data_IF_898987636748
#
_entry.id   IF_898987636748
#
_cell.length_a   1.000
_cell.length_b   1.000
_cell.length_c   1.000
_cell.angle_alpha   90.00
_cell.angle_beta   90.00
_cell.angle_gamma   90.00
#
_symmetry.space_group_name_H-M   'P 1'
#
loop_
_entity.id
_entity.type
_entity.pdbx_description
1 polymer ?
#
# COMPACT_ATOMS: atom_id res chain seq x y z
N UNK A 1 -20.59 -5.46 27.00
CA UNK A 1 -19.90 -4.13 25.95
C UNK A 1 -20.75 -4.29 25.37
N UNK A 2 -21.95 -2.87 24.57
CA UNK A 2 -22.23 -2.86 23.76
C UNK A 2 -21.58 -2.20 22.46
N UNK A 3 -22.29 -2.86 21.29
CA UNK A 3 -21.72 -2.68 19.77
C UNK A 3 -21.20 -1.37 19.47
N UNK A 4 -22.68 -0.94 19.78
CA UNK A 4 -22.53 0.90 20.14
C UNK A 4 -20.87 1.37 20.69
N UNK A 5 -20.88 1.49 21.92
CA UNK A 5 -19.56 1.55 22.59
C UNK A 5 -18.20 1.39 21.74
N UNK A 6 -18.50 -0.13 21.24
CA UNK A 6 -17.19 -0.33 20.81
C UNK A 6 -16.94 0.36 19.44
N UNK A 7 -17.78 0.77 18.43
CA UNK A 7 -17.92 1.33 17.35
C UNK A 7 -17.21 2.73 17.67
N UNK A 8 -17.87 3.44 18.88
CA UNK A 8 -17.43 4.85 19.42
C UNK A 8 -16.06 4.67 19.46
N UNK A 9 -15.77 3.77 20.57
CA UNK A 9 -14.14 3.78 20.51
C UNK A 9 -12.99 3.70 19.47
N UNK A 10 -13.72 2.50 18.39
CA UNK A 10 -12.95 2.30 17.10
C UNK A 10 -13.16 3.71 16.35
N UNK A 11 -14.39 4.57 16.19
CA UNK A 11 -14.34 6.17 15.74
C UNK A 11 -13.66 6.98 16.20
N UNK A 12 -13.20 7.52 17.44
CA UNK A 12 -12.32 7.94 18.17
C UNK A 12 -11.00 7.79 18.41
N UNK A 13 -10.85 6.56 17.76
CA UNK A 13 -9.39 6.42 17.49
C UNK A 13 -8.98 6.71 16.31
N UNK A 14 -9.45 6.20 15.33
CA UNK A 14 -9.30 6.65 13.69
C UNK A 14 -9.08 8.28 13.76
N UNK A 15 -9.94 9.30 14.42
CA UNK A 15 -9.48 10.76 14.17
C UNK A 15 -8.32 11.59 14.40
N UNK A 16 -7.59 10.76 14.93
CA UNK A 16 -6.00 11.67 15.37
C UNK A 16 -5.19 11.80 14.49
N UNK A 17 -5.32 11.88 13.08
CA UNK A 17 -4.55 11.61 11.75
C UNK A 17 -3.42 13.00 11.35
N UNK A 18 -2.94 13.66 12.93
CA UNK A 18 -2.20 14.61 12.59
C UNK A 18 -0.50 13.72 12.76
N UNK A 19 -0.45 13.00 11.58
CA UNK A 19 1.16 12.79 11.98
C UNK A 19 2.50 13.49 11.18
N UNK A 20 3.14 13.77 11.38
CA UNK A 20 4.29 14.15 10.19
C UNK A 20 5.64 13.40 9.85
N UNK A 21 5.09 12.63 8.55
CA UNK A 21 5.87 11.74 8.30
C UNK A 21 6.52 12.07 6.40
N UNK A 22 7.50 11.69 6.38
CA UNK A 22 8.56 11.93 5.25
C UNK A 22 8.35 10.78 4.30
N UNK A 23 8.07 9.55 4.74
CA UNK A 23 7.58 8.67 3.95
C UNK A 23 6.23 8.10 4.14
N UNK A 24 5.39 7.69 3.36
CA UNK A 24 4.14 7.21 3.89
C UNK A 24 4.19 5.10 3.09
N UNK A 25 4.35 4.27 3.48
CA UNK A 25 4.46 3.34 2.54
C UNK A 25 3.03 3.23 1.77
N UNK A 26 2.51 2.32 0.42
CA UNK A 26 1.80 2.62 -0.28
C UNK A 26 1.07 1.38 0.52
N UNK A 27 -0.12 1.33 0.29
CA UNK A 27 -1.23 -0.22 -0.26
C UNK A 27 -0.51 -1.59 -0.28
N UNK A 28 -1.05 -2.07 0.31
CA UNK A 28 0.06 -3.66 -0.30
C UNK A 28 -1.12 -4.22 -1.61
N UNK A 29 -0.42 -4.16 -2.51
CA UNK A 29 -1.07 -5.05 -3.77
C UNK A 29 -0.80 -7.05 -3.34
N UNK A 30 -2.46 -6.98 -3.23
CA UNK A 30 -2.26 -8.60 -3.15
C UNK A 30 -2.78 -8.78 -4.77
N UNK A 31 -2.59 -9.31 -5.31
CA UNK A 31 -2.77 -10.19 -6.43
C UNK A 31 -3.68 -10.68 -6.81
N UNK A 32 -3.59 -11.23 -6.18
CA UNK A 32 -5.27 -12.90 -6.22
C UNK A 32 -5.64 -13.70 -7.10
N UNK A 33 -4.35 -13.69 -7.99
CA UNK A 33 -4.96 -14.01 -9.37
C UNK A 33 -5.12 -15.57 -9.37
N UNK A 34 -5.87 -15.97 -9.83
CA UNK A 34 -6.60 -17.71 -9.94
C UNK A 34 -6.70 -18.23 -11.15
N UNK A 35 -6.84 -17.30 -12.16
CA UNK A 35 -7.07 -18.11 -13.60
C UNK A 35 -6.25 -17.59 -14.52
N UNK A 36 -6.24 -18.01 -15.77
CA UNK A 36 -4.75 -17.45 -16.86
C UNK A 36 -5.99 -16.68 -17.71
N UNK A 37 -4.92 -15.55 -17.71
CA UNK A 37 -5.20 -14.11 -18.71
C UNK A 37 -6.31 -13.49 -17.60
N UNK A 38 -6.24 -13.74 -16.70
CA UNK A 38 -7.03 -12.27 -15.43
C UNK A 38 -6.30 -11.37 -14.97
N UNK A 39 -6.87 -10.44 -15.35
CA UNK A 39 -6.60 -9.06 -14.65
C UNK A 39 -7.27 -8.61 -13.32
N UNK A 40 -6.67 -7.83 -12.68
CA UNK A 40 -7.82 -7.65 -11.42
C UNK A 40 -6.98 -6.06 -11.48
N UNK A 41 -7.57 -5.25 -10.93
CA UNK A 41 -7.35 -3.96 -10.83
C UNK A 41 -8.27 -3.42 -9.77
N UNK A 42 -7.05 -2.64 -8.85
CA UNK A 42 -7.82 -1.74 -7.76
C UNK A 42 -7.94 -0.58 -7.79
N UNK A 43 -9.07 0.70 -7.01
CA UNK A 43 -8.37 1.94 -6.94
C UNK A 43 -9.11 1.86 -5.48
N UNK A 44 -8.18 2.60 -4.33
CA UNK A 44 -8.43 3.29 -3.21
C UNK A 44 -7.82 3.94 -2.29
N UNK A 45 -8.79 4.44 -1.58
CA UNK A 45 -8.19 5.05 -0.46
C UNK A 45 -7.25 4.90 0.76
N UNK A 46 -5.89 5.08 1.11
CA UNK A 46 -5.61 5.16 2.69
C UNK A 46 -5.77 5.92 3.49
N UNK A 47 -6.59 5.40 4.52
CA UNK A 47 -7.09 6.13 5.77
C UNK A 47 -6.38 5.94 6.81
N UNK A 48 -5.50 5.64 7.06
CA UNK A 48 -4.73 5.27 8.03
C UNK A 48 -3.13 5.07 7.43
N UNK A 49 -2.09 5.63 8.00
CA UNK A 49 -0.89 4.77 8.13
C UNK A 49 -0.10 4.31 6.61
N UNK A 50 -0.91 5.17 5.31
CA UNK A 50 -0.86 4.76 3.68
C UNK A 50 -0.99 6.02 3.32
N UNK A 51 -0.56 6.35 1.89
CA UNK A 51 -0.99 7.17 0.83
C UNK A 51 -2.25 6.75 0.72
N UNK A 52 -2.76 8.39 -0.03
CA UNK A 52 -4.14 8.52 0.17
C UNK A 52 -4.84 8.08 -0.96
N UNK A 53 -4.27 8.06 -2.16
CA UNK A 53 -4.90 7.79 -3.48
C UNK A 53 -3.91 6.42 -3.95
N UNK A 54 -4.12 5.15 -3.75
CA UNK A 54 -3.40 3.85 -4.65
C UNK A 54 -4.32 2.99 -5.55
N UNK A 55 -3.49 3.18 -6.64
CA UNK A 55 -4.05 2.58 -7.72
C UNK A 55 -3.49 1.16 -7.75
N UNK A 56 -3.89 -0.23 -8.05
CA UNK A 56 -3.21 -1.41 -8.39
C UNK A 56 -3.79 -2.12 -9.18
N UNK A 57 -2.70 -2.95 -9.87
CA UNK A 57 -2.89 -4.09 -11.52
C UNK A 57 -2.31 -5.03 -10.98
N UNK A 58 -2.82 -6.10 -11.54
CA UNK A 58 -2.33 -7.49 -11.88
C UNK A 58 -2.89 -7.96 -12.81
N UNK A 59 -1.79 -8.91 -13.27
CA UNK A 59 -1.94 -9.41 -14.91
C UNK A 59 -1.44 -11.03 -14.54
N UNK A 60 -2.19 -12.19 -14.74
CA UNK A 60 -1.90 -13.53 -15.38
C UNK A 60 -1.57 -14.01 -16.45
N UNK A 61 0.25 -13.79 -16.88
CA UNK A 61 0.56 -14.28 -18.00
C UNK A 61 -0.15 -16.18 -18.06
N UNK A 62 0.16 -16.52 -17.13
CA UNK A 62 -0.85 -17.96 -17.02
C UNK A 62 -1.58 -18.49 -15.83
N UNK A 63 -1.77 -19.79 -15.41
CA UNK A 63 -1.76 -20.26 -14.75
C UNK A 63 -1.56 -20.19 -13.25
N UNK A 64 0.24 -19.61 -13.22
CA UNK A 64 1.00 -20.08 -12.26
C UNK A 64 1.82 -18.77 -12.23
N UNK A 65 1.57 -17.74 -13.00
CA UNK A 65 2.77 -16.42 -13.03
C UNK A 65 1.68 -15.55 -13.56
N UNK A 66 1.65 -14.09 -12.40
CA UNK A 66 1.99 -12.96 -12.79
C UNK A 66 2.91 -11.86 -12.54
N UNK A 67 2.22 -11.03 -12.97
CA UNK A 67 2.87 -9.52 -12.90
C UNK A 67 2.00 -8.61 -12.43
N UNK A 68 2.45 -7.07 -11.12
CA UNK A 68 2.18 -6.88 -10.91
C UNK A 68 2.44 -5.19 -11.11
N UNK A 69 1.68 -4.34 -10.59
CA UNK A 69 2.40 -2.84 -10.43
C UNK A 69 1.47 -1.82 -9.79
N UNK A 70 1.80 -1.10 -8.72
CA UNK A 70 1.21 -0.01 -8.20
C UNK A 70 1.16 1.04 -8.65
N UNK A 71 0.39 2.14 -8.14
CA UNK A 71 0.97 3.72 -8.04
C UNK A 71 0.68 4.38 -6.51
N UNK A 72 1.28 4.96 -6.09
CA UNK A 72 -0.12 6.14 -4.71
C UNK A 72 0.69 7.55 -5.00
N UNK A 73 -0.24 8.23 -4.62
CA UNK A 73 -0.35 9.19 -4.72
C UNK A 73 -0.56 10.36 -3.44
N UNK A 74 0.04 10.73 -2.69
CA UNK A 74 -0.47 11.16 -1.35
C UNK A 74 -0.06 13.44 -1.66
N UNK A 75 -1.31 13.87 -1.47
CA UNK A 75 -0.93 14.83 -1.20
C UNK A 75 -1.87 15.99 -0.30
N UNK A 76 -1.60 16.28 0.24
CA UNK A 76 -1.70 17.53 1.50
C UNK A 76 -1.28 18.77 1.54
N UNK A 77 -1.89 19.89 1.10
CA UNK A 77 -1.84 20.90 1.86
C UNK A 77 -2.71 21.37 3.02
N UNK A 78 -1.90 21.56 3.93
CA UNK A 78 -2.54 23.10 4.89
C UNK A 78 -2.19 24.37 4.41
N UNK A 79 -3.28 25.06 4.25
CA UNK A 79 -3.10 26.42 4.16
C UNK A 79 -2.99 27.00 5.72
N UNK A 80 -2.72 27.78 5.76
CA UNK A 80 -1.95 27.60 7.24
C UNK A 80 -2.93 28.43 8.75
N UNK A 81 -3.48 27.70 9.24
CA UNK A 81 -4.21 28.37 10.54
C UNK A 81 -4.29 26.74 11.57
N UNK A 82 -3.38 26.53 11.99
CA UNK A 82 -3.33 25.70 13.50
C UNK A 82 -2.05 26.77 14.33
N UNK A 83 -2.15 26.58 15.48
CA UNK A 83 -1.62 27.52 16.74
C UNK A 83 -0.52 26.31 17.22
N UNK A 84 0.76 27.12 17.60
CA UNK A 84 1.71 26.87 18.34
C UNK A 84 2.37 25.69 18.49
N UNK A 85 2.16 24.19 17.35
CA UNK A 85 2.74 23.68 17.36
C UNK A 85 2.96 22.64 15.65
N UNK A 86 4.53 21.86 15.76
CA UNK A 86 5.11 21.67 14.54
C UNK A 86 4.28 21.42 13.16
N UNK A 87 3.45 22.16 12.17
CA UNK A 87 2.93 22.33 11.36
C UNK A 87 3.27 21.92 10.03
N UNK A 88 2.73 20.66 9.64
CA UNK A 88 3.01 20.15 8.29
C UNK A 88 2.39 21.14 7.19
N UNK A 89 3.02 22.27 6.51
CA UNK A 89 2.22 22.84 5.54
C UNK A 89 2.22 22.36 4.48
N UNK A 90 3.20 21.49 4.01
CA UNK A 90 3.04 20.71 2.39
C UNK A 90 3.36 19.23 2.30
N UNK A 91 2.95 18.43 2.00
CA UNK A 91 3.17 16.73 2.13
C UNK A 91 2.91 16.17 0.44
N UNK A 92 3.28 16.40 0.07
CA UNK A 92 3.34 15.56 -1.54
C UNK A 92 3.87 14.25 -2.10
N UNK A 93 3.86 13.03 -2.13
CA UNK A 93 4.64 11.75 -2.31
C UNK A 93 3.73 11.26 -3.59
N UNK A 94 5.04 11.28 -4.12
CA UNK A 94 4.61 9.56 -4.95
C UNK A 94 5.48 8.31 -5.40
N UNK A 95 4.83 7.53 -6.05
CA UNK A 95 5.42 6.13 -5.44
C UNK A 95 4.99 5.34 -6.87
N UNK A 96 5.52 4.59 -7.67
CA UNK A 96 5.44 3.85 -8.34
C UNK A 96 6.11 2.03 -7.86
N UNK A 97 5.43 1.13 -8.12
CA UNK A 97 6.21 -0.13 -7.77
C UNK A 97 5.46 -1.15 -9.04
N UNK A 98 6.24 -2.09 -9.54
CA UNK A 98 6.63 -3.24 -10.28
C UNK A 98 7.15 -4.86 -10.06
N UNK A 99 6.48 -5.60 -10.26
CA UNK A 99 6.69 -7.17 -9.89
C UNK A 99 6.11 -8.20 -10.47
N UNK A 100 6.87 -8.97 -10.03
CA UNK A 100 6.15 -10.74 -10.70
C UNK A 100 6.34 -11.49 -9.61
N UNK A 101 5.15 -12.37 -9.95
CA UNK A 101 4.93 -13.46 -8.52
C UNK A 101 4.73 -15.14 -9.55
N UNK A 102 4.52 -16.11 -8.39
CA UNK A 102 4.02 -16.88 -8.18
C UNK A 102 2.69 -17.29 -7.49
N UNK A 103 1.87 -18.26 -8.39
CA UNK A 103 0.64 -18.18 -7.31
C UNK A 103 0.31 -19.69 -7.71
N UNK A 104 -0.12 -20.30 -7.04
CA UNK A 104 -0.92 -21.73 -6.90
C UNK A 104 -1.97 -22.59 -6.08
N UNK A 105 -2.94 -22.69 -6.58
CA UNK A 105 -4.02 -23.48 -6.17
C UNK A 105 -3.37 -24.51 -5.15
N UNK A 106 -3.67 -24.54 -3.75
CA UNK A 106 -3.41 -26.40 -3.23
C UNK A 106 -4.58 -26.93 -2.81
N UNK A 107 -6.08 -26.66 -3.19
CA UNK A 107 -7.01 -27.43 -2.75
C UNK A 107 -7.73 -27.23 -3.91
N UNK A 108 -8.53 -28.92 -3.55
CA UNK A 108 -9.12 -29.30 -4.88
C UNK A 108 -10.26 -28.79 -5.11
N UNK A 109 -11.07 -27.86 -4.01
CA UNK A 109 -12.16 -27.12 -4.27
C UNK A 109 -12.04 -25.74 -5.33
N UNK A 110 -10.51 -25.57 -5.51
CA UNK A 110 -10.27 -24.35 -6.15
C UNK A 110 -10.44 -22.71 -5.45
N UNK A 111 -10.66 -23.00 -4.24
CA UNK A 111 -10.69 -21.54 -3.29
C UNK A 111 -9.84 -21.36 -2.21
N UNK A 112 -8.33 -21.99 -2.47
CA UNK A 112 -7.41 -21.69 -1.83
C UNK A 112 -5.79 -21.86 -2.74
N UNK A 113 -5.21 -20.46 -2.66
CA UNK A 113 -4.13 -20.36 -3.42
C UNK A 113 -2.91 -19.87 -2.47
N UNK A 114 -1.72 -20.45 -2.77
CA UNK A 114 -0.63 -19.51 -2.69
C UNK A 114 -0.14 -18.97 -3.55
N UNK A 115 0.24 -17.74 -2.91
CA UNK A 115 0.69 -16.52 -3.52
C UNK A 115 2.80 -16.29 -3.19
N UNK A 116 3.64 -15.80 -3.79
CA UNK A 116 4.85 -15.36 -3.97
C UNK A 116 4.88 -14.32 -5.07
N UNK A 117 5.06 -13.12 -4.42
CA UNK A 117 5.44 -12.03 -5.35
C UNK A 117 6.80 -11.22 -4.75
N UNK A 118 7.66 -10.49 -5.91
CA UNK A 118 8.75 -9.52 -5.64
C UNK A 118 8.84 -8.94 -6.68
N UNK A 119 9.61 -7.69 -6.26
CA UNK A 119 9.38 -6.25 -6.94
C UNK A 119 10.40 -5.35 -6.91
N UNK A 120 10.34 -4.20 -7.52
CA UNK A 120 10.94 -3.21 -6.64
C UNK A 120 10.28 -1.79 -7.39
N UNK A 121 10.51 -0.54 -6.48
CA UNK A 121 9.49 0.53 -6.61
C UNK A 121 10.52 1.68 -7.05
N UNK A 122 10.23 2.99 -7.09
CA UNK A 122 10.38 4.26 -7.10
C UNK A 122 9.50 5.09 -6.57
N UNK A 123 10.18 6.50 -5.63
CA UNK A 123 9.30 7.29 -5.34
C UNK A 123 10.22 8.82 -4.76
N UNK A 124 9.38 9.84 -5.20
CA UNK A 124 9.58 11.11 -4.93
C UNK A 124 9.12 11.92 -3.71
N UNK A 125 9.40 12.25 -2.55
CA UNK A 125 9.03 12.93 -1.54
C UNK A 125 8.92 14.37 -1.60
N UNK A 126 8.17 15.49 -1.59
CA UNK A 126 8.45 17.13 -1.37
C UNK A 126 7.48 17.72 0.04
N UNK A 127 8.11 18.07 0.78
CA UNK A 127 7.72 18.38 1.78
C UNK A 127 7.78 19.41 2.33
N UNK A 128 7.39 20.06 2.81
CA UNK A 128 7.49 21.69 3.70
C UNK A 128 6.98 21.46 4.87
N UNK A 129 7.96 21.83 6.03
CA UNK A 129 7.84 22.04 7.55
C UNK A 129 7.99 23.89 7.83
N UNK A 130 6.67 24.11 8.45
CA UNK A 130 6.49 25.57 8.75
C UNK A 130 6.44 25.53 10.54
N UNK A 131 6.82 25.94 10.88
CA UNK A 131 7.17 26.57 12.66
C UNK A 131 7.08 28.09 12.42
N UNK A 132 6.24 28.32 13.87
CA UNK A 132 6.07 29.84 13.59
C UNK A 132 7.23 30.62 14.12
N UNK A 133 7.96 29.81 14.92
CA UNK A 133 9.03 30.68 15.49
C UNK A 133 10.47 29.85 14.86
N UNK A 134 10.38 29.12 13.81
CA UNK A 134 11.81 28.33 13.43
C UNK A 134 11.94 28.66 12.16
N UNK A 135 13.06 28.10 11.41
CA UNK A 135 13.00 28.28 10.17
C UNK A 135 12.08 27.63 9.20
N UNK A 136 11.49 27.42 8.24
CA UNK A 136 10.49 27.26 7.16
C UNK A 136 11.61 25.62 6.40
N UNK A 137 11.50 24.66 7.07
CA UNK A 137 12.58 23.45 6.35
C UNK A 137 11.60 22.73 4.81
N UNK A 138 12.14 22.78 3.88
CA UNK A 138 12.01 22.13 2.66
C UNK A 138 12.74 20.68 2.60
N UNK A 139 12.37 19.77 2.22
CA UNK A 139 13.09 18.51 2.62
C UNK A 139 12.34 17.51 1.09
N UNK A 140 12.90 17.44 0.40
CA UNK A 140 12.78 16.19 -0.95
C UNK A 140 13.72 15.43 -0.80
N UNK A 141 13.32 14.14 -1.14
CA UNK A 141 14.23 12.98 -1.25
C UNK A 141 13.39 11.90 -2.38
N UNK A 142 14.44 11.39 -2.73
CA UNK A 142 13.93 10.10 -3.81
C UNK A 142 14.06 9.08 -3.30
N UNK A 143 13.53 7.65 -3.29
CA UNK A 143 13.70 6.42 -2.50
C UNK A 143 13.38 5.63 -3.67
N UNK A 144 13.96 4.65 -3.33
CA UNK A 144 13.77 2.67 -3.94
C UNK A 144 13.66 2.24 -3.25
N UNK A 145 12.45 1.09 -3.74
CA UNK A 145 12.74 -0.37 -2.63
C UNK A 145 12.46 -1.36 -3.99
N UNK A 146 12.92 -2.56 -2.80
CA UNK A 146 13.03 -3.96 -3.33
C UNK A 146 12.00 -4.84 -2.19
N UNK A 147 11.02 -5.46 -2.46
CA UNK A 147 10.25 -6.07 -2.16
C UNK A 147 9.97 -7.72 -1.96
N UNK A 148 9.41 -8.17 -0.96
CA UNK A 148 9.25 -9.75 -1.43
C UNK A 148 7.74 -10.10 -1.04
N UNK A 149 6.84 -10.67 -1.44
CA UNK A 149 5.57 -10.69 -0.39
C UNK A 149 4.78 -12.31 -0.84
N UNK A 150 4.92 -13.14 -0.04
CA UNK A 150 4.32 -14.37 0.46
C UNK A 150 3.25 -14.36 1.16
N UNK A 151 1.79 -14.82 0.51
CA UNK A 151 0.81 -14.76 0.59
C UNK A 151 -0.33 -15.64 0.64
N UNK A 152 -1.73 -15.95 1.41
CA UNK A 152 -2.19 -16.83 1.28
C UNK A 152 -3.74 -16.36 1.23
N UNK A 153 -4.34 -16.54 -0.12
CA UNK A 153 -5.58 -16.60 -0.99
C UNK A 153 -6.41 -17.17 -0.99
N UNK A 154 -7.89 -17.06 -0.19
CA UNK A 154 -9.13 -17.30 -0.64
C UNK A 154 -10.45 -16.69 -1.27
N UNK A 155 -10.43 -17.21 -2.27
CA UNK A 155 -12.02 -16.95 -3.17
C UNK A 155 -13.30 -17.42 -2.69
N UNK A 156 -14.05 -16.57 -2.93
CA UNK A 156 -15.83 -17.44 -2.93
C UNK A 156 -16.53 -16.50 -4.03
N UNK A 157 -17.53 -16.93 -4.52
CA UNK A 157 -18.40 -16.25 -4.65
C UNK A 157 -18.83 -14.57 -4.72
N UNK A 158 -18.93 -14.96 -3.41
CA UNK A 158 -19.24 -13.65 -2.61
C UNK A 158 -18.62 -12.53 -2.12
N UNK A 159 -17.02 -13.10 -1.54
CA UNK A 159 -16.23 -12.61 -0.71
C UNK A 159 -14.75 -13.62 -1.26
N UNK A 160 -13.98 -12.52 -0.95
CA UNK A 160 -12.52 -13.53 -0.99
C UNK A 160 -11.63 -12.29 0.18
N UNK A 161 -10.53 -13.43 1.06
CA UNK A 161 -10.02 -13.23 1.88
C UNK A 161 -8.61 -13.01 1.57
N UNK A 162 -7.73 -12.36 1.59
CA UNK A 162 -6.11 -12.44 1.47
C UNK A 162 -5.26 -12.42 2.75
N UNK A 163 -4.31 -12.75 3.05
CA UNK A 163 -3.27 -12.42 4.17
C UNK A 163 -2.22 -12.79 3.26
N UNK A 164 -1.77 -11.65 3.59
CA UNK A 164 -0.36 -11.32 2.96
C UNK A 164 0.84 -10.76 3.34
N UNK A 165 2.23 -11.00 3.74
CA UNK A 165 3.26 -10.44 4.30
C UNK A 165 4.19 -9.91 3.64
N UNK A 166 4.41 -8.57 3.66
CA UNK A 166 5.48 -7.86 2.44
C UNK A 166 6.43 -7.74 3.69
N UNK A 167 7.88 -7.84 2.62
CA UNK A 167 9.46 -7.24 3.66
C UNK A 167 9.77 -6.62 2.41
N UNK A 168 9.74 -5.49 2.80
CA UNK A 168 10.28 -4.18 2.06
C UNK A 168 11.89 -3.79 2.30
N UNK A 169 12.37 -3.78 1.53
CA UNK A 169 13.63 -2.77 1.81
C UNK A 169 13.69 -1.50 1.22
N UNK A 170 13.54 -0.37 1.94
CA UNK A 170 13.86 0.87 1.71
C UNK A 170 15.20 1.55 1.49
N UNK A 171 15.49 2.06 0.17
CA UNK A 171 16.94 3.20 0.40
C UNK A 171 16.04 4.56 0.08
N UNK A 172 16.49 5.35 0.53
CA UNK A 172 15.94 6.96 0.50
C UNK A 172 17.15 7.55 0.59
N UNK A 173 17.39 8.26 -0.63
CA UNK A 173 18.39 8.89 -1.28
C UNK A 173 18.58 10.34 -2.19
N UNK A 174 19.17 11.00 -2.14
CA UNK A 174 18.87 12.78 -2.98
C UNK A 174 18.02 13.31 -2.14
N UNK A 175 18.76 13.51 -0.87
CA UNK A 175 17.84 14.29 0.09
C UNK A 175 18.35 15.63 0.23
N UNK A 176 17.87 16.61 -0.64
CA UNK A 176 17.80 18.39 -0.38
C UNK A 176 17.22 18.71 0.68
N UNK A 177 17.65 19.19 1.99
CA UNK A 177 17.04 20.18 2.87
C UNK A 177 17.59 21.15 2.97
N UNK A 178 16.82 22.26 3.27
CA UNK A 178 17.12 23.63 3.36
C UNK A 178 17.64 23.84 4.87
N UNK A 179 18.14 23.25 5.30
CA UNK A 179 18.62 23.00 7.19
C UNK A 179 20.02 21.70 6.77
N UNK A 180 20.99 22.32 7.40
CA UNK A 180 22.52 22.18 6.90
C UNK A 180 22.88 20.35 7.50
N UNK A 181 21.39 20.55 8.35
CA UNK A 181 21.79 19.45 9.38
C UNK A 181 20.93 18.00 8.59
N UNK A 182 20.27 18.08 7.83
CA UNK A 182 19.83 17.13 7.06
C UNK A 182 20.43 17.15 5.47
N UNK A 183 21.30 18.00 5.19
CA UNK A 183 21.70 17.77 3.82
C UNK A 183 23.01 16.63 3.99
N UNK A 184 22.75 15.99 2.93
CA UNK A 184 23.15 14.58 2.05
C UNK A 184 23.55 13.37 3.05
N UNK A 185 22.47 12.98 3.74
CA UNK A 185 22.48 11.68 4.43
C UNK A 185 21.36 10.78 3.47
N UNK A 186 22.12 9.54 3.54
CA UNK A 186 21.38 8.55 2.91
C UNK A 186 20.42 7.43 3.87
N UNK A 187 18.65 7.45 3.76
CA UNK A 187 18.32 6.24 5.14
C UNK A 187 17.83 5.20 4.47
N UNK A 188 18.15 3.96 5.18
CA UNK A 188 17.69 2.49 4.77
C UNK A 188 17.42 1.77 6.09
N UNK A 189 16.48 1.42 5.25
CA UNK A 189 15.58 0.50 6.85
C UNK A 189 14.94 -0.56 5.87
N UNK A 190 14.75 -1.69 6.54
CA UNK A 190 13.61 -3.02 6.00
C UNK A 190 12.50 -3.05 7.24
N UNK A 191 11.50 -2.77 6.50
CA UNK A 191 10.33 -3.71 7.36
C UNK A 191 9.12 -4.67 6.66
N UNK A 192 8.83 -5.20 7.73
CA UNK A 192 7.49 -6.26 7.33
C UNK A 192 6.19 -5.61 7.99
N UNK A 193 5.75 -6.06 7.00
CA UNK A 193 4.28 -5.59 6.49
C UNK A 193 2.74 -7.20 6.25
N UNK A 194 2.56 -7.30 7.79
CA UNK A 194 1.43 -8.12 7.36
C UNK A 194 0.49 -7.91 7.35
N UNK A 195 -0.45 -7.59 6.43
CA UNK A 195 -1.82 -7.32 6.19
C UNK A 195 -2.56 -8.52 5.55
N UNK A 196 -3.94 -8.08 5.68
CA UNK A 196 -5.19 -8.54 5.66
C UNK A 196 -6.15 -7.75 4.39
N UNK A 197 -6.64 -8.39 3.47
CA UNK A 197 -7.33 -7.80 2.64
C UNK A 197 -8.65 -8.61 2.49
N UNK A 198 -9.52 -7.89 2.97
CA UNK A 198 -11.15 -8.55 2.49
C UNK A 198 -11.95 -7.84 1.16
N UNK A 199 -12.04 -8.56 0.51
CA UNK A 199 -13.26 -8.29 -0.35
C UNK A 199 -14.70 -8.65 -0.79
N UNK A 200 -15.56 -8.05 -0.97
CA UNK A 200 -16.97 -8.18 -0.86
C UNK A 200 -17.97 -7.73 -2.32
N UNK A 201 -18.52 -8.94 -2.98
CA UNK A 201 -19.29 -8.35 -4.18
C UNK A 201 -19.42 -9.57 -5.17
N UNK A 202 -19.64 -8.82 -6.18
CA UNK A 202 -20.37 -9.74 -7.42
C UNK A 202 -18.33 -10.18 -8.17
N UNK A 203 -18.51 -11.30 -9.03
CA UNK A 203 -16.92 -11.46 -9.65
C UNK A 203 -16.28 -10.88 -10.35
N UNK A 204 -17.18 -9.61 -11.08
CA UNK A 204 -16.50 -8.55 -11.99
C UNK A 204 -16.28 -7.58 -10.85
N UNK A 205 -17.14 -7.32 -9.78
CA UNK A 205 -16.69 -5.66 -9.07
C UNK A 205 -16.93 -5.68 -7.73
N UNK A 206 -16.18 -5.60 -6.88
CA UNK A 206 -15.97 -5.72 -5.12
C UNK A 206 -15.87 -4.80 -4.45
N UNK A 207 -15.64 -4.50 -3.60
CA UNK A 207 -15.17 -3.37 -2.43
C UNK A 207 -14.36 -4.44 -1.98
N UNK A 208 -13.11 -3.58 -1.75
CA UNK A 208 -12.06 -3.94 -0.90
C UNK A 208 -11.76 -3.45 0.82
N UNK A 209 -11.36 -4.06 1.95
CA UNK A 209 -11.02 -3.46 3.10
C UNK A 209 -10.01 -3.91 3.39
N UNK A 210 -8.68 -3.29 3.54
CA UNK A 210 -7.34 -3.54 3.73
C UNK A 210 -6.79 -3.13 5.27
N UNK A 211 -6.38 -3.73 6.07
CA UNK A 211 -6.19 -3.49 7.26
C UNK A 211 -4.48 -4.31 7.42
N UNK A 212 -3.46 -3.70 7.72
CA UNK A 212 -1.98 -3.93 8.18
C UNK A 212 -1.16 -3.80 9.36
N UNK A 213 -0.14 -3.79 9.45
CA UNK A 213 0.72 -2.91 10.25
C UNK A 213 1.97 -3.00 9.78
N UNK A 214 2.95 -1.96 9.87
CA UNK A 214 4.63 -2.27 9.79
C UNK A 214 5.00 -1.84 10.66
N UNK A 215 6.23 -3.49 10.99
CA UNK A 215 7.42 -3.82 11.67
C UNK A 215 8.53 -2.81 11.07
N UNK A 216 8.87 -2.11 11.74
CA UNK A 216 10.42 -2.03 11.55
C UNK A 216 11.72 -3.06 11.97
N UNK A 217 12.00 -3.63 11.02
CA UNK A 217 12.97 -4.84 11.42
C UNK A 217 14.28 -4.54 11.40
N UNK A 218 15.03 -3.61 10.57
CA UNK A 218 16.48 -2.77 10.98
C UNK A 218 16.48 -1.24 10.34
N UNK A 219 17.59 -0.95 11.27
CA UNK A 219 17.33 0.66 11.44
C UNK A 219 16.17 1.35 11.99
N UNK A 220 15.48 0.52 12.82
CA UNK A 220 14.35 1.28 13.56
C UNK A 220 14.20 3.05 14.03
N UNK A 221 15.72 3.51 14.44
CA UNK A 221 15.75 4.82 14.67
C UNK A 221 15.64 5.45 13.55
N UNK A 222 16.14 5.42 12.07
CA UNK A 222 15.58 5.62 11.15
C UNK A 222 14.37 5.89 10.36
N UNK A 223 13.60 4.57 10.55
CA UNK A 223 12.34 4.20 10.17
C UNK A 223 11.69 5.72 11.22
N UNK A 224 11.53 5.63 11.93
CA UNK A 224 10.86 6.43 13.23
C UNK A 224 11.44 8.15 13.20
N UNK A 225 12.55 8.02 12.58
CA UNK A 225 13.18 9.72 12.15
C UNK A 225 12.16 10.02 11.27
N UNK A 226 11.72 9.24 10.26
CA UNK A 226 11.36 9.78 8.82
C UNK A 226 9.81 9.67 8.94
N UNK A 227 9.04 8.82 9.88
CA UNK A 227 7.54 8.11 9.69
C UNK A 227 7.21 8.34 10.93
N UNK A 228 7.71 8.85 11.92
CA UNK A 228 7.07 9.39 13.44
C UNK A 228 7.41 10.62 13.94
N UNK A 229 5.90 11.26 14.37
CA UNK A 229 6.18 12.07 15.63
C UNK A 229 6.24 11.07 16.96
N UNK A 230 6.93 11.17 17.69
CA UNK A 230 7.55 11.02 18.93
C UNK A 230 6.11 10.88 19.92
N UNK A 231 5.09 11.54 19.67
CA UNK A 231 3.76 11.02 20.31
C UNK A 231 2.85 9.79 19.65
N UNK A 232 2.76 9.69 18.32
CA UNK A 232 2.37 9.11 18.18
C UNK A 232 2.61 7.50 16.97
N UNK A 233 3.65 7.21 18.08
CA UNK A 233 4.76 6.07 16.95
C UNK A 233 3.99 4.85 17.01
N UNK A 234 2.79 4.83 17.75
CA UNK A 234 2.15 3.59 17.14
C UNK A 234 1.11 3.46 16.51
N UNK A 235 0.57 4.70 16.66
CA UNK A 235 -0.46 4.90 15.17
C UNK A 235 -0.05 4.40 13.66
N UNK A 236 1.14 5.35 13.62
CA UNK A 236 1.56 6.06 12.20
C UNK A 236 1.76 4.44 11.14
N UNK A 237 2.25 3.21 12.34
CA UNK A 237 2.50 1.68 11.95
C UNK A 237 0.90 1.07 11.58
N UNK A 238 -0.04 1.52 12.07
CA UNK A 238 -1.48 0.65 11.26
C UNK A 238 -1.66 1.32 9.97
N UNK A 239 -2.21 0.42 9.36
CA UNK A 239 -2.47 0.91 7.71
C UNK A 239 -3.48 0.82 7.82
N UNK A 240 -4.34 1.55 7.54
CA UNK A 240 -6.20 1.08 6.51
C UNK A 240 -6.33 1.73 5.07
N UNK A 241 -7.33 0.96 4.51
CA UNK A 241 -7.28 1.57 3.52
C UNK A 241 -8.92 0.72 2.59
N UNK A 242 -9.64 1.38 2.19
CA UNK A 242 -11.16 0.97 1.16
C UNK A 242 -10.68 1.77 -0.56
N UNK A 243 -11.33 0.64 -0.68
CA UNK A 243 -11.65 0.71 -2.21
C UNK A 243 -12.73 -0.32 -3.01
N UNK A 244 -12.41 0.00 -4.30
CA UNK A 244 -13.24 -0.79 -5.56
C UNK A 244 -12.02 -1.86 -5.85
N UNK A 245 -12.33 -2.81 -6.37
CA UNK A 245 -11.79 -3.82 -7.35
C UNK A 245 -12.44 -4.32 -8.06
N UNK A 246 -12.01 -4.67 -9.46
CA UNK A 246 -12.47 -4.82 -10.88
C UNK A 246 -11.74 -6.21 -11.17
N UNK A 247 -12.26 -7.18 -11.58
CA UNK A 247 -11.58 -8.42 -12.29
C UNK A 247 -12.38 -8.88 -13.70
N UNK A 248 -11.55 -9.08 -14.45
CA UNK A 248 -11.74 -9.68 -15.85
C UNK A 248 -10.96 -10.65 -15.84
N UNK A 249 -11.37 -11.65 -16.64
CA UNK A 249 -11.10 -13.06 -16.62
C UNK A 249 -11.36 -13.63 -18.46
N UNK A 250 -10.30 -13.46 -19.47
CA UNK A 250 -10.50 -14.20 -20.59
C UNK A 250 -10.84 -15.32 -20.75
N UNK A 251 -11.99 -15.79 -20.92
CA UNK A 251 -12.50 -17.56 -21.14
C UNK A 251 -11.78 -17.65 -22.76
N UNK A 252 -10.97 -18.32 -23.31
CA UNK A 252 -9.94 -19.00 -23.82
C UNK A 252 -11.01 -20.05 -24.39
N UNK A 253 -11.35 -20.55 -23.87
CA UNK A 253 -12.63 -22.27 -23.97
C UNK A 253 -13.60 -21.69 -25.38
N UNK A 254 -14.74 -20.53 -25.43
CA UNK A 254 -15.20 -19.81 -26.44
C UNK A 254 -14.33 -19.24 -27.64
N UNK A 255 -13.32 -18.94 -27.89
CA UNK A 255 -12.64 -18.68 -29.03
C UNK A 255 -12.26 -19.76 -29.62
N UNK A 256 -11.89 -21.03 -29.42
CA UNK A 256 -11.94 -21.70 -30.26
C UNK A 256 -12.89 -22.37 -31.05
N UNK A 257 -14.02 -22.70 -30.11
CA UNK A 257 -15.70 -22.89 -31.05
C UNK A 257 -15.79 -21.85 -32.19
N UNK A 258 -15.84 -20.36 -32.14
CA UNK A 258 -15.51 -19.82 -33.19
C UNK A 258 -14.41 -20.24 -34.79
N UNK A 259 -13.07 -20.58 -34.28
CA UNK A 259 -12.45 -21.37 -35.30
C UNK A 259 -12.72 -22.52 -35.81
N UNK A 260 -13.85 -23.10 -35.59
CA UNK A 260 -14.30 -24.19 -35.64
C UNK A 260 -15.33 -24.55 -37.08
N UNK A 261 -16.20 -23.07 -36.90
CA UNK A 261 -16.99 -22.56 -38.41
C UNK A 261 -16.38 -22.46 -39.54
N UNK A 262 -15.39 -21.87 -39.46
CA UNK A 262 -14.77 -21.96 -40.82
C UNK A 262 -13.96 -22.46 -41.99
N UNK A 263 -14.04 -23.89 -41.41
CA UNK A 263 -13.55 -25.12 -42.15
C UNK A 263 -14.97 -26.08 -42.54
#
# INVERSE_FOLDING_TARGET
>A
MRITTVLFFISVFFFQTGCVTVYKPSAINSPDLYARHQFRGSAGLGLAGVGVLNLQGAYSINRKVGVTGSVMVHSKNSEYQAPKSLGLGRHNQYYADGGAGYFKCIDRMKRYYIQGYGGAGLGYSDNYFSQPDAAHIKLQCTYHNLYVQPGIYYTNKYYDAAFDLRATYLNIFGIHASSFLYNQQSFYFLTAEPTITLRVGSKGFRIFMQTGYTLPLMDTKNYYALNTDATKRTQSLIKFSLGFNITFTKNMRNSQKWLKWKN
#
